data_IF_493585000321
#
_entry.id   IF_493585000321
#
_cell.length_a   1.000
_cell.length_b   1.000
_cell.length_c   1.000
_cell.angle_alpha   90.00
_cell.angle_beta   90.00
_cell.angle_gamma   90.00
#
_symmetry.space_group_name_H-M   'P 1'
#
loop_
_entity.id
_entity.type
_entity.pdbx_description
1 polymer ?
#
# COMPACT_ATOMS: atom_id res chain seq x y z
N UNK A 1 19.99 -20.02 -5.44
CA UNK A 1 19.33 -19.91 -4.17
C UNK A 1 17.46 -19.81 -4.43
N UNK A 2 16.64 -20.73 -3.48
CA UNK A 2 15.40 -20.34 -3.07
C UNK A 2 15.11 -18.93 -2.86
N UNK A 3 13.76 -18.17 -4.00
CA UNK A 3 13.25 -16.72 -3.74
C UNK A 3 12.93 -16.79 -2.17
N UNK A 4 12.93 -15.71 -1.53
CA UNK A 4 12.00 -15.98 -0.51
C UNK A 4 10.55 -15.03 -0.62
N UNK A 5 10.13 -15.86 0.04
CA UNK A 5 8.33 -15.61 -0.65
C UNK A 5 8.01 -14.30 0.42
N UNK A 6 7.03 -13.25 -0.07
CA UNK A 6 6.39 -12.11 0.01
C UNK A 6 4.97 -12.11 0.33
N UNK A 7 3.80 -11.90 1.27
CA UNK A 7 2.42 -11.87 1.20
C UNK A 7 2.42 -10.36 1.24
N UNK A 8 1.67 -9.94 0.11
CA UNK A 8 1.58 -8.17 -0.05
C UNK A 8 0.07 -7.86 0.04
N UNK A 9 -0.33 -6.90 0.98
CA UNK A 9 -2.08 -6.51 1.17
C UNK A 9 -2.32 -5.32 0.47
N UNK A 10 -2.79 -5.45 -0.83
CA UNK A 10 -3.38 -4.39 -1.24
C UNK A 10 -4.89 -4.41 -0.89
N UNK A 11 -5.34 -3.10 -0.98
CA UNK A 11 -7.06 -2.93 -0.04
C UNK A 11 -8.00 -2.20 -1.63
N UNK A 12 -7.11 -2.12 -2.57
CA UNK A 12 -8.12 -1.57 -4.27
C UNK A 12 -8.23 -2.46 -5.04
N UNK A 13 -9.24 -2.29 -5.60
CA UNK A 13 -9.26 -3.58 -6.76
C UNK A 13 -9.08 -2.42 -7.91
N UNK A 14 -8.83 -1.13 -7.94
CA UNK A 14 -8.43 -0.63 -9.26
C UNK A 14 -6.54 -0.39 -8.68
N UNK A 15 -6.49 0.53 -10.00
CA UNK A 15 -5.02 0.68 -10.20
C UNK A 15 -5.01 1.96 -10.21
N UNK A 16 -4.31 2.65 -9.21
CA UNK A 16 -3.98 4.12 -8.45
C UNK A 16 -2.59 4.48 -8.47
N UNK A 17 -1.62 5.45 -8.03
CA UNK A 17 -0.22 5.57 -8.21
C UNK A 17 0.13 4.81 -6.84
N UNK A 18 -0.58 4.35 -6.00
CA UNK A 18 0.04 3.37 -5.04
C UNK A 18 -0.07 1.93 -5.73
N UNK A 19 -0.92 1.33 -5.90
CA UNK A 19 -0.89 0.39 -6.62
C UNK A 19 0.01 -0.09 -7.69
N UNK A 20 0.11 1.30 -8.48
CA UNK A 20 0.83 1.60 -9.55
C UNK A 20 2.51 0.90 -8.95
N UNK A 21 2.75 1.74 -8.11
CA UNK A 21 3.84 0.83 -7.32
C UNK A 21 4.35 -0.05 -6.43
N UNK A 22 3.14 -0.57 -5.98
CA UNK A 22 3.29 -2.05 -5.67
C UNK A 22 3.56 -2.88 -6.99
N UNK A 23 3.31 -2.75 -7.70
CA UNK A 23 3.12 -3.34 -8.93
C UNK A 23 4.97 -2.89 -9.03
N UNK A 24 5.32 -2.01 -9.61
CA UNK A 24 6.86 -1.81 -10.08
C UNK A 24 7.76 -2.45 -9.33
N UNK A 25 7.28 -2.42 -7.79
CA UNK A 25 8.18 -3.00 -6.85
C UNK A 25 8.27 -4.33 -6.84
N UNK A 26 7.37 -5.03 -7.31
CA UNK A 26 6.86 -6.28 -7.72
C UNK A 26 7.87 -6.70 -8.62
N UNK A 27 7.24 -6.07 -9.67
CA UNK A 27 8.28 -6.07 -11.07
C UNK A 27 10.04 -6.45 -10.88
N UNK A 28 10.84 -5.39 -10.42
CA UNK A 28 11.48 -5.04 -9.78
C UNK A 28 12.17 -5.94 -8.97
N UNK A 29 11.83 -6.78 -8.25
CA UNK A 29 12.17 -7.50 -7.60
C UNK A 29 11.57 -8.95 -7.99
N UNK A 30 11.04 -9.15 -8.57
CA UNK A 30 10.65 -10.72 -9.44
C UNK A 30 12.08 -11.47 -9.08
N UNK A 31 12.87 -11.55 -9.30
CA UNK A 31 14.21 -12.22 -9.68
C UNK A 31 14.76 -12.47 -8.41
N UNK A 32 14.50 -12.06 -7.06
CA UNK A 32 14.58 -12.58 -5.74
C UNK A 32 13.55 -12.70 -5.28
N UNK A 33 12.46 -12.33 -5.02
CA UNK A 33 11.02 -12.52 -4.38
C UNK A 33 10.33 -13.74 -5.22
N UNK A 34 9.11 -14.36 -4.69
CA UNK A 34 8.23 -14.89 -4.88
C UNK A 34 6.53 -13.89 -4.22
N UNK A 35 5.66 -13.55 -4.83
CA UNK A 35 4.62 -12.67 -4.60
C UNK A 35 3.61 -13.67 -5.09
N UNK A 36 2.67 -13.05 -3.08
CA UNK A 36 1.40 -13.78 -3.56
C UNK A 36 0.22 -12.22 -2.92
N UNK A 37 -0.35 -11.97 -3.36
CA UNK A 37 -1.35 -10.57 -3.11
C UNK A 37 -2.85 -11.45 -2.63
N UNK A 38 -3.19 -10.34 -0.98
CA UNK A 38 -4.28 -10.26 -0.57
C UNK A 38 -5.40 -8.98 -1.14
N UNK A 39 -5.97 -9.36 -2.51
CA UNK A 39 -6.67 -8.15 -2.57
C UNK A 39 -8.37 -8.39 -2.37
N UNK A 40 -9.24 -6.94 -2.37
CA UNK A 40 -10.61 -6.98 -2.18
C UNK A 40 -11.35 -7.99 -3.15
N UNK A 41 -10.96 -7.70 -4.01
CA UNK A 41 -12.11 -8.09 -5.25
C UNK A 41 -11.20 -8.24 -6.64
N UNK A 42 -11.97 -9.10 -7.50
CA UNK A 42 -11.46 -8.95 -8.90
C UNK A 42 -12.03 -7.61 -9.33
N UNK A 43 -10.36 -7.77 -10.12
CA UNK A 43 -10.76 -5.90 -11.16
C UNK A 43 -9.35 -5.31 -11.62
N UNK A 44 -9.11 -4.47 -12.15
CA UNK A 44 -8.02 -3.91 -12.92
C UNK A 44 -6.51 -4.41 -12.24
N UNK A 45 -6.66 -4.77 -10.53
CA UNK A 45 -5.62 -5.14 -9.86
C UNK A 45 -5.24 -6.87 -10.24
N UNK A 46 -6.51 -7.05 -9.67
CA UNK A 46 -6.03 -8.92 -9.91
C UNK A 46 -6.21 -9.37 -11.87
N UNK A 47 -6.41 -8.14 -13.08
CA UNK A 47 -5.51 -8.21 -14.22
C UNK A 47 -4.44 -8.34 -14.18
N UNK A 48 -3.95 -6.92 -13.53
CA UNK A 48 -2.18 -7.09 -13.68
C UNK A 48 -1.73 -8.25 -12.87
N UNK A 49 -1.87 -8.48 -11.55
CA UNK A 49 -1.40 -9.67 -11.26
C UNK A 49 -1.41 -10.74 -12.35
N UNK A 50 -2.63 -11.18 -12.90
CA UNK A 50 -2.63 -11.91 -13.79
C UNK A 50 -1.90 -11.91 -14.89
N UNK A 51 -1.37 -10.85 -15.22
CA UNK A 51 -0.49 -10.92 -16.40
C UNK A 51 0.99 -10.97 -16.12
N UNK A 52 1.19 -10.91 -14.70
CA UNK A 52 2.68 -11.17 -14.35
C UNK A 52 2.52 -12.55 -13.61
N UNK A 53 1.37 -13.66 -13.72
CA UNK A 53 1.54 -15.08 -13.29
C UNK A 53 1.79 -14.41 -11.23
N UNK A 54 1.35 -13.87 -10.78
CA UNK A 54 1.31 -13.41 -9.25
C UNK A 54 0.11 -14.38 -8.52
N UNK A 55 0.10 -14.76 -8.02
CA UNK A 55 -0.66 -15.73 -7.49
C UNK A 55 -1.72 -14.37 -6.68
N UNK A 56 -2.94 -14.86 -6.46
CA UNK A 56 -3.97 -13.56 -5.10
C UNK A 56 -4.88 -14.37 -4.66
N UNK A 57 -5.02 -13.73 -3.48
CA UNK A 57 -6.07 -14.37 -2.76
C UNK A 57 -7.22 -13.17 -2.30
N UNK A 58 -8.58 -13.63 -3.01
CA UNK A 58 -9.48 -12.99 -2.09
C UNK A 58 -10.36 -12.35 -0.89
N UNK A 59 -10.01 -11.15 -0.45
CA UNK A 59 -10.22 -10.89 0.92
C UNK A 59 -11.42 -10.51 1.32
N UNK A 60 -12.55 -9.69 0.27
CA UNK A 60 -13.64 -9.34 0.12
C UNK A 60 -13.79 -8.24 0.66
N UNK A 61 -14.91 -6.87 0.71
CA UNK A 61 -14.85 -5.37 0.27
C UNK A 61 -13.96 -4.94 1.83
N UNK A 62 -12.67 -4.00 1.62
CA UNK A 62 -12.14 -3.20 2.39
C UNK A 62 -12.24 -1.92 2.30
N UNK A 63 -13.12 -1.70 1.10
CA UNK A 63 -13.60 0.19 1.49
C UNK A 63 -13.76 0.43 2.53
N UNK A 64 -13.19 1.84 2.81
CA UNK A 64 -13.62 2.51 4.15
C UNK A 64 -13.83 4.18 3.46
N UNK A 65 -15.22 4.75 4.05
CA UNK A 65 -15.26 5.82 3.81
C UNK A 65 -14.36 7.08 3.51
N UNK A 66 -13.82 8.01 2.87
CA UNK A 66 -12.65 9.02 3.03
C UNK A 66 -13.18 9.89 3.42
N UNK A 67 -12.22 10.81 4.51
CA UNK A 67 -12.89 12.13 5.32
C UNK A 67 -12.41 11.52 6.58
N UNK A 68 -13.63 12.64 7.67
CA UNK A 68 -13.42 12.56 8.91
C UNK A 68 -14.19 11.06 9.37
N UNK A 69 -13.41 10.12 10.13
CA UNK A 69 -14.69 8.62 10.78
C UNK A 69 -15.52 8.95 11.95
N UNK A 70 -16.60 8.87 11.96
CA UNK A 70 -17.78 8.75 13.05
C UNK A 70 -17.24 7.30 13.73
N UNK A 71 -17.88 7.17 14.72
CA UNK A 71 -17.81 5.98 15.40
C UNK A 71 -18.43 4.64 14.81
N UNK A 72 -19.48 4.65 13.68
CA UNK A 72 -19.57 3.43 13.48
C UNK A 72 -19.04 3.30 12.08
N UNK A 73 -17.83 3.88 11.65
CA UNK A 73 -17.06 3.45 10.95
C UNK A 73 -15.71 3.26 11.51
N UNK A 74 -15.45 3.47 12.53
CA UNK A 74 -14.39 2.78 13.67
C UNK A 74 -14.62 1.40 13.77
N UNK A 75 -16.19 1.07 14.42
CA UNK A 75 -16.46 -0.44 14.71
C UNK A 75 -16.86 -1.06 13.17
N UNK A 76 -16.96 -0.78 12.66
CA UNK A 76 -16.78 -1.28 10.89
C UNK A 76 -15.36 -2.01 10.98
N UNK A 77 -14.57 -1.18 10.95
CA UNK A 77 -13.01 -0.96 10.39
C UNK A 77 -12.64 -1.82 11.84
N UNK A 78 -13.19 -2.10 12.76
CA UNK A 78 -12.50 -3.28 13.72
C UNK A 78 -12.87 -4.30 13.04
N UNK A 79 -14.40 -4.55 12.95
CA UNK A 79 -15.28 -5.84 12.92
C UNK A 79 -13.98 -6.10 11.80
N UNK A 80 -14.23 -5.54 10.71
CA UNK A 80 -13.11 -6.13 9.46
C UNK A 80 -12.18 -6.44 9.34
N UNK A 81 -11.33 -5.38 10.17
CA UNK A 81 -10.40 -6.11 10.84
C UNK A 81 -9.49 -7.56 11.33
N UNK A 82 -10.23 -7.82 12.28
CA UNK A 82 -10.50 -8.96 12.74
C UNK A 82 -10.69 -10.07 11.96
N UNK A 83 -11.80 -10.00 11.06
CA UNK A 83 -11.97 -10.88 9.69
C UNK A 83 -10.76 -11.16 8.96
N UNK A 84 -10.23 -9.88 8.37
CA UNK A 84 -9.02 -9.80 7.79
C UNK A 84 -7.55 -10.54 8.63
N UNK A 85 -7.89 -10.25 9.78
CA UNK A 85 -6.65 -10.78 10.24
C UNK A 85 -6.35 -12.37 10.30
N UNK A 86 -7.85 -12.97 10.87
CA UNK A 86 -8.29 -14.56 10.61
C UNK A 86 -7.90 -14.97 8.89
N UNK A 87 -8.24 -14.43 8.12
CA UNK A 87 -8.13 -15.10 6.67
C UNK A 87 -6.77 -14.69 5.94
N UNK A 88 -6.02 -13.75 6.62
CA UNK A 88 -4.67 -13.79 6.22
C UNK A 88 -4.04 -14.53 7.30
N UNK A 89 -4.17 -14.74 8.49
CA UNK A 89 -3.26 -15.84 9.31
C UNK A 89 -3.73 -17.37 8.39
N UNK A 90 -5.32 -17.88 7.79
CA UNK A 90 -4.99 -18.71 7.07
C UNK A 90 -3.83 -18.81 5.70
N UNK A 91 -4.31 -17.68 5.24
CA UNK A 91 -3.14 -17.51 4.05
C UNK A 91 -1.69 -17.86 4.27
N UNK A 92 -1.30 -17.62 5.27
CA UNK A 92 0.39 -17.08 6.22
C UNK A 92 0.62 -18.69 6.06
N UNK A 93 -0.37 -19.32 6.64
CA UNK A 93 0.05 -20.92 7.51
C UNK A 93 -0.08 -21.59 6.28
N UNK A 94 -0.67 -21.42 4.90
CA UNK A 94 -0.20 -21.83 3.73
C UNK A 94 0.60 -21.73 2.54
N UNK A 95 0.82 -20.53 2.59
CA UNK A 95 1.74 -19.76 1.48
C UNK A 95 3.30 -20.04 2.43
N UNK A 96 3.09 -19.75 3.59
CA UNK A 96 4.45 -19.55 4.44
C UNK A 96 5.50 -18.54 3.95
N UNK A 97 4.62 -17.44 3.65
CA UNK A 97 6.10 -15.77 3.48
C UNK A 97 6.92 -15.91 4.48
N UNK A 98 7.87 -15.15 4.34
CA UNK A 98 9.44 -15.18 4.70
C UNK A 98 8.93 -13.85 5.58
N UNK A 99 8.32 -12.81 4.36
CA UNK A 99 7.87 -11.36 5.00
C UNK A 99 6.40 -11.20 4.39
N UNK A 100 5.87 -9.83 5.33
CA UNK A 100 4.76 -9.52 5.13
C UNK A 100 5.08 -8.14 4.61
N UNK A 101 4.34 -7.57 3.39
CA UNK A 101 4.50 -6.07 3.09
C UNK A 101 3.20 -5.78 2.81
N UNK A 102 2.38 -4.19 3.57
CA UNK A 102 1.55 -3.83 3.54
C UNK A 102 1.58 -2.50 2.53
N UNK A 103 1.65 -1.87 1.38
CA UNK A 103 1.28 -1.17 1.08
C UNK A 103 -0.33 -0.51 1.04
N UNK A 104 -1.29 -0.92 1.31
CA UNK A 104 -2.47 -0.62 1.37
C UNK A 104 -3.28 0.06 2.64
N UNK A 105 -3.29 1.03 2.65
CA UNK A 105 -3.23 2.05 4.30
C UNK A 105 -4.42 0.90 4.98
N UNK A 106 -5.48 0.70 4.71
CA UNK A 106 -6.30 0.22 5.74
C UNK A 106 -5.69 -1.13 6.06
N UNK A 107 -4.60 -1.91 5.12
CA UNK A 107 -4.03 -3.20 6.62
C UNK A 107 -2.88 -2.66 6.88
N UNK A 108 -2.12 -1.74 6.80
CA UNK A 108 -1.22 -1.22 8.17
C UNK A 108 -1.84 -1.72 9.35
N UNK A 109 -2.82 -1.70 10.24
CA UNK A 109 -2.75 -1.79 11.68
C UNK A 109 -2.75 -3.72 11.41
N UNK A 110 -3.76 -4.18 10.94
CA UNK A 110 -4.05 -5.91 10.67
C UNK A 110 -2.72 -6.62 10.05
N UNK A 111 -1.75 -5.59 9.86
CA UNK A 111 -0.50 -6.26 9.19
C UNK A 111 0.18 -6.40 10.52
N UNK A 112 0.63 -5.44 11.76
CA UNK A 112 0.96 -5.84 12.46
C UNK A 112 0.61 -6.96 13.56
N UNK A 113 -0.31 -6.81 13.39
CA UNK A 113 -1.24 -7.76 13.99
C UNK A 113 -0.63 -9.40 13.65
N UNK A 114 -1.25 -9.42 12.74
CA UNK A 114 -0.83 -10.85 11.65
C UNK A 114 0.67 -11.23 11.66
N UNK A 115 1.47 -10.27 11.72
CA UNK A 115 3.16 -10.40 11.60
C UNK A 115 3.29 -10.51 13.19
N UNK A 116 3.01 -10.05 14.58
CA UNK A 116 2.91 -10.47 15.87
C UNK A 116 2.86 -11.93 16.07
N UNK A 117 1.65 -12.16 15.01
CA UNK A 117 0.46 -14.04 15.93
C UNK A 117 1.69 -14.54 14.61
N UNK A 118 1.67 -14.21 13.72
CA UNK A 118 2.19 -15.45 12.96
C UNK A 118 3.93 -15.16 13.19
N UNK A 119 4.73 -14.21 13.89
CA UNK A 119 5.98 -14.45 13.87
C UNK A 119 7.04 -14.04 12.85
N UNK A 120 5.87 -13.19 11.91
CA UNK A 120 6.83 -12.74 10.62
C UNK A 120 7.16 -10.95 10.79
N UNK A 121 8.35 -10.55 10.12
CA UNK A 121 8.91 -9.31 9.65
C UNK A 121 7.67 -8.52 8.98
N UNK A 122 7.49 -7.24 9.31
CA UNK A 122 6.27 -6.39 8.36
C UNK A 122 6.92 -5.14 8.30
N UNK A 123 6.71 -5.12 6.68
CA UNK A 123 6.96 -3.80 5.88
C UNK A 123 5.92 -3.06 5.71
N UNK A 124 6.12 -1.84 6.32
CA UNK A 124 4.75 -1.05 5.81
C UNK A 124 5.43 0.08 4.69
N UNK A 125 4.76 0.08 3.39
CA UNK A 125 4.94 1.39 2.55
C UNK A 125 3.74 2.65 3.04
N UNK A 126 4.17 3.53 2.82
CA UNK A 126 3.33 5.02 2.99
C UNK A 126 3.25 5.75 1.92
N UNK A 127 2.19 5.74 1.68
CA UNK A 127 1.71 6.41 0.11
C UNK A 127 1.25 7.99 0.45
N UNK A 128 0.38 7.49 1.20
CA UNK A 128 -0.64 8.98 2.04
C UNK A 128 -0.11 9.61 3.04
N UNK A 129 -0.62 11.27 3.51
CA UNK A 129 -0.81 11.66 4.64
C UNK A 129 -2.02 11.40 5.00
N UNK A 130 -2.44 10.87 6.28
CA UNK A 130 -3.63 10.85 7.11
C UNK A 130 -3.67 11.70 7.38
N UNK A 131 -5.22 12.19 7.56
CA UNK A 131 -5.79 13.64 7.58
C UNK A 131 -6.14 13.68 9.49
N UNK A 132 -6.76 12.51 9.75
CA UNK A 132 -8.16 12.41 10.66
C UNK A 132 -6.41 11.85 12.02
N UNK A 133 -6.71 12.20 13.08
CA UNK A 133 -5.80 12.13 14.22
C UNK A 133 -6.04 10.38 14.78
N UNK A 134 -7.41 9.64 15.21
CA UNK A 134 -7.39 8.49 15.51
C UNK A 134 -6.47 7.73 14.22
N UNK A 135 -6.83 7.87 13.26
CA UNK A 135 -6.05 6.56 12.38
C UNK A 135 -4.41 7.24 12.54
N UNK A 136 -4.14 8.35 12.54
CA UNK A 136 -2.43 8.43 12.91
C UNK A 136 -1.98 8.06 14.53
N UNK A 137 -3.25 8.04 15.33
CA UNK A 137 -2.80 7.74 16.30
C UNK A 137 -2.61 5.75 16.62
N UNK A 138 -3.56 5.25 15.95
CA UNK A 138 -3.60 3.85 15.54
C UNK A 138 -2.28 3.26 15.01
N UNK A 139 -1.24 3.85 13.48
CA UNK A 139 -0.87 4.07 12.85
C UNK A 139 0.38 4.06 13.92
N UNK A 140 0.65 5.03 14.31
CA UNK A 140 2.08 5.29 15.59
C UNK A 140 1.70 3.82 16.71
N UNK A 141 0.86 3.70 17.34
CA UNK A 141 0.96 2.52 18.30
C UNK A 141 1.03 1.56 17.56
N UNK A 142 0.47 1.10 16.41
CA UNK A 142 0.79 -0.46 15.84
C UNK A 142 2.40 -0.70 14.95
N UNK A 143 2.81 0.87 14.68
CA UNK A 143 3.91 1.13 13.92
C UNK A 143 5.02 0.56 14.88
N UNK A 144 5.35 1.06 16.09
CA UNK A 144 5.91 0.87 17.46
C UNK A 144 6.57 -0.94 17.85
N UNK A 145 5.01 -1.90 17.12
CA UNK A 145 5.06 -2.79 17.60
C UNK A 145 6.65 -3.93 16.96
N UNK A 146 7.07 -4.82 17.52
CA UNK A 146 8.32 -5.69 16.86
C UNK A 146 7.80 -6.19 15.35
N UNK A 147 6.85 -6.47 15.09
CA UNK A 147 6.55 -7.27 13.71
C UNK A 147 7.05 -6.34 13.17
N UNK A 148 6.42 -5.20 13.29
CA UNK A 148 6.54 -3.87 11.77
C UNK A 148 8.17 -3.31 11.99
N UNK A 149 9.02 -3.97 11.06
CA UNK A 149 10.46 -4.09 10.64
C UNK A 149 10.92 -2.37 10.21
N UNK A 150 9.87 -2.11 9.73
CA UNK A 150 10.41 -1.44 8.33
C UNK A 150 9.18 -0.47 8.21
N UNK A 151 9.52 1.15 7.84
CA UNK A 151 8.30 1.57 7.68
C UNK A 151 8.71 2.41 6.44
N UNK A 152 8.54 2.02 5.10
CA UNK A 152 8.57 3.01 3.64
C UNK A 152 8.11 4.35 4.06
N UNK A 153 8.20 5.34 3.63
CA UNK A 153 7.47 6.75 2.98
C UNK A 153 8.26 7.06 2.28
N UNK A 154 7.06 7.60 0.94
CA UNK A 154 7.56 8.19 -0.47
C UNK A 154 7.75 9.66 -0.55
N UNK A 155 8.04 10.00 1.16
CA UNK A 155 8.53 11.41 0.84
C UNK A 155 9.02 11.69 2.36
N UNK A 156 9.48 12.63 2.64
CA UNK A 156 9.78 13.19 4.22
C UNK A 156 8.27 13.88 4.70
N UNK A 157 7.57 14.23 4.10
CA UNK A 157 6.49 14.69 4.67
C UNK A 157 5.53 13.49 4.91
N UNK A 158 5.48 12.13 4.58
CA UNK A 158 4.72 11.36 4.76
C UNK A 158 5.18 10.50 5.67
N UNK A 159 6.90 10.68 6.29
CA UNK A 159 7.26 9.89 7.24
C UNK A 159 6.64 11.18 8.48
N UNK A 160 7.15 12.20 8.33
CA UNK A 160 6.92 12.79 9.57
C UNK A 160 5.69 12.91 10.35
N UNK A 161 4.87 12.30 9.51
CA UNK A 161 3.57 11.38 10.51
C UNK A 161 3.47 10.65 11.53
N UNK A 162 4.32 9.75 11.13
CA UNK A 162 4.93 8.96 12.23
C UNK A 162 5.59 9.78 13.04
N UNK A 163 5.24 10.39 14.79
CA UNK A 163 5.64 10.88 15.52
C UNK A 163 6.59 10.10 16.80
N UNK A 164 5.60 8.48 16.73
CA UNK A 164 6.32 7.39 18.10
C UNK A 164 7.71 7.32 18.11
N UNK A 165 8.88 7.53 18.80
CA UNK A 165 10.09 7.49 19.00
C UNK A 165 10.49 5.94 18.37
N UNK A 166 9.58 5.05 18.09
CA UNK A 166 10.18 3.80 18.43
C UNK A 166 9.66 3.35 17.12
N UNK A 167 8.22 3.70 16.60
CA UNK A 167 7.79 3.71 15.44
C UNK A 167 9.08 4.08 14.23
N UNK A 168 8.95 6.02 14.66
CA UNK A 168 9.95 6.89 13.60
C UNK A 168 11.07 6.19 13.08
N UNK A 169 11.63 5.37 14.20
CA UNK A 169 13.20 4.97 14.03
C UNK A 169 13.12 3.83 12.75
N UNK A 170 11.97 2.91 12.52
CA UNK A 170 11.99 2.26 11.64
C UNK A 170 11.45 3.31 10.63
N UNK A 171 11.30 4.59 10.10
CA UNK A 171 11.13 5.15 9.17
C UNK A 171 12.18 5.37 8.06
N UNK A 172 11.97 5.00 6.64
CA UNK A 172 12.91 5.06 5.49
C UNK A 172 12.05 5.74 4.40
N UNK A 173 13.00 7.07 4.15
CA UNK A 173 12.37 7.82 2.99
C UNK A 173 13.10 7.68 1.47
N UNK A 174 12.10 6.48 0.76
CA UNK A 174 12.16 6.00 -0.66
C UNK A 174 11.31 6.92 -1.43
N UNK A 175 12.16 7.86 -2.14
CA UNK A 175 10.82 8.60 -3.42
C UNK A 175 10.17 7.40 -4.33
N UNK A 176 9.43 7.79 -4.98
CA UNK A 176 9.16 6.97 -6.12
C UNK A 176 9.78 7.12 -7.33
N UNK A 177 10.28 6.05 -8.04
CA UNK A 177 10.62 5.74 -9.05
C UNK A 177 9.97 6.67 -10.30
N UNK A 178 10.06 7.42 -11.14
CA UNK A 178 9.44 7.91 -12.47
C UNK A 178 10.57 7.47 -13.64
N UNK A 179 9.81 7.17 -14.77
CA UNK A 179 10.07 6.53 -16.00
C UNK A 179 10.28 8.30 -16.82
N UNK A 180 11.75 8.55 -16.45
CA UNK A 180 12.29 9.73 -17.27
C UNK A 180 12.36 9.53 -18.29
N UNK A 181 12.70 8.63 -19.30
CA UNK A 181 12.12 8.57 -20.70
C UNK A 181 10.84 8.55 -21.38
N UNK A 182 10.19 7.87 -20.76
CA UNK A 182 8.95 8.00 -20.90
C UNK A 182 8.11 9.85 -20.87
N UNK A 183 8.67 10.28 -19.68
CA UNK A 183 7.83 11.10 -19.55
C UNK A 183 8.53 12.51 -20.15
N UNK A 184 9.92 12.34 -20.02
CA UNK A 184 10.23 12.92 -20.58
C UNK A 184 10.65 13.50 -22.48
N UNK A 185 9.70 12.84 -23.07
CA UNK A 185 9.38 12.30 -24.37
C UNK A 185 8.14 12.47 -24.48
N UNK A 186 7.73 13.02 -23.65
CA UNK A 186 5.96 12.55 -23.69
C UNK A 186 5.15 13.82 -24.36
N UNK A 187 4.48 13.73 -25.41
CA UNK A 187 3.57 15.09 -25.85
C UNK A 187 2.56 15.55 -25.09
N UNK A 188 2.31 16.56 -24.61
CA UNK A 188 1.86 17.06 -23.50
C UNK A 188 0.42 18.05 -24.44
N UNK A 189 0.83 18.28 -26.33
CA UNK A 189 0.12 18.90 -26.87
C UNK A 189 -1.52 19.20 -26.44
N UNK A 190 -2.00 17.35 -26.38
CA UNK A 190 -3.66 17.52 -26.27
C UNK A 190 -4.17 17.66 -25.01
N UNK A 191 -3.01 17.33 -24.44
CA UNK A 191 -3.37 17.74 -23.00
C UNK A 191 -3.80 19.12 -22.60
N UNK A 192 -2.49 20.35 -23.03
CA UNK A 192 -2.39 21.68 -22.87
C UNK A 192 -3.67 22.07 -23.92
N UNK A 193 -4.02 21.74 -24.95
CA UNK A 193 -5.14 22.25 -25.79
C UNK A 193 -6.99 21.91 -25.04
N UNK A 194 -6.54 20.89 -24.52
CA UNK A 194 -7.91 20.30 -23.64
C UNK A 194 -8.28 21.32 -22.77
N UNK A 195 -7.13 21.43 -21.80
CA UNK A 195 -6.90 22.75 -20.44
C UNK A 195 -7.07 23.90 -20.79
N UNK A 196 -6.23 24.29 -22.17
CA UNK A 196 -7.02 25.93 -22.76
C UNK A 196 -8.29 25.90 -22.71
N UNK A 197 -8.77 24.77 -23.71
CA UNK A 197 -10.35 25.05 -23.81
C UNK A 197 -11.37 24.92 -22.56
N UNK A 198 -10.61 24.04 -21.20
CA UNK A 198 -11.62 24.60 -19.87
C UNK A 198 -11.37 25.66 -19.44
N UNK A 199 -10.00 26.26 -19.88
CA UNK A 199 -9.65 27.45 -18.72
C UNK A 199 -10.18 29.13 -19.58
N UNK A 200 -10.59 28.70 -20.87
CA UNK A 200 -11.06 29.64 -21.47
C UNK A 200 -9.74 30.65 -21.81
N UNK A 201 -8.72 30.13 -22.06
CA UNK A 201 -6.88 30.74 -22.15
C UNK A 201 -6.19 30.41 -22.68
N UNK A 202 -5.34 30.79 -23.29
CA UNK A 202 -4.06 29.83 -23.37
C UNK A 202 -2.85 29.48 -22.67
N UNK A 203 -2.71 28.41 -22.53
CA UNK A 203 -1.30 28.30 -20.91
C UNK A 203 0.20 28.88 -21.97
N UNK A 204 0.72 29.54 -21.08
CA UNK A 204 2.17 29.87 -21.29
C UNK A 204 3.13 28.89 -21.46
N UNK A 205 3.71 28.75 -22.91
CA UNK A 205 4.78 27.54 -22.56
C UNK A 205 5.79 28.00 -21.93
N UNK A 206 6.39 27.10 -20.86
CA UNK A 206 7.54 27.15 -20.16
C UNK A 206 8.70 27.03 -21.18
#
# INVERSE_FOLDING_TARGET
MQKKKVLVWETLATVSGGQKMTLTVMDMLSDKFEFCCLIPAEGIMSEELKKRNIPYVLMGDQTLPTGVKGKQVIFRYGWMSVKNVWKSLGVIRKYKPDILYAPGPAALPWSAVCGTLAHKPVIWHLHHIFLDGATKKLLNFCGNWKSVREIIAVSNCVGDQIVNEGAHRKVKVLYNPVDVEKYANGDATKIIAELEVKLGRKLRGG
#
